data_IF_696878671543
#
_entry.id   IF_696878671543
#
_cell.length_a   1.000
_cell.length_b   1.000
_cell.length_c   1.000
_cell.angle_alpha   90.00
_cell.angle_beta   90.00
_cell.angle_gamma   90.00
#
_symmetry.space_group_name_H-M   'P 1'
#
loop_
_entity.id
_entity.type
_entity.pdbx_description
1 polymer ?
#
# COMPACT_ATOMS: atom_id res chain seq x y z
N UNK A 1 -0.01 30.90 -44.09
CA UNK A 1 -0.21 29.21 -43.66
C UNK A 1 1.05 28.94 -42.22
N UNK A 2 0.38 29.49 -41.08
CA UNK A 2 1.43 28.96 -40.55
C UNK A 2 0.84 27.86 -39.73
N UNK A 3 1.50 26.24 -40.01
CA UNK A 3 0.97 24.77 -39.24
C UNK A 3 1.96 25.17 -37.94
N UNK A 4 1.11 25.07 -36.97
CA UNK A 4 1.20 24.86 -35.28
C UNK A 4 1.67 23.27 -35.30
N UNK A 5 3.03 22.59 -35.12
CA UNK A 5 2.99 21.91 -34.83
C UNK A 5 2.60 21.61 -33.31
N UNK A 6 1.56 20.66 -32.75
CA UNK A 6 1.37 20.22 -31.36
C UNK A 6 1.97 19.21 -31.28
N UNK A 7 3.28 19.35 -30.50
CA UNK A 7 4.01 18.80 -29.64
C UNK A 7 3.04 17.99 -28.30
N UNK A 8 2.61 16.70 -28.80
CA UNK A 8 1.55 16.24 -27.77
C UNK A 8 2.57 15.52 -26.67
N UNK A 9 2.55 16.09 -25.36
CA UNK A 9 3.32 15.33 -24.41
C UNK A 9 2.25 14.25 -24.47
N UNK A 10 3.28 13.41 -24.12
CA UNK A 10 3.01 12.05 -23.88
C UNK A 10 3.06 11.73 -22.53
N UNK A 11 1.80 11.48 -21.65
CA UNK A 11 2.26 11.19 -20.08
C UNK A 11 2.94 10.54 -19.86
N UNK A 12 3.58 11.18 -19.11
CA UNK A 12 5.03 10.56 -18.22
C UNK A 12 4.36 8.66 -17.30
N UNK A 13 4.56 7.86 -18.00
CA UNK A 13 4.48 6.59 -17.42
C UNK A 13 4.19 6.40 -15.95
N UNK A 14 3.96 6.84 -15.00
CA UNK A 14 4.07 6.87 -13.64
C UNK A 14 4.45 5.47 -13.32
N UNK A 15 5.80 5.18 -12.82
CA UNK A 15 6.38 3.55 -11.96
C UNK A 15 5.33 3.73 -10.88
N UNK A 16 4.83 2.73 -9.89
CA UNK A 16 4.69 2.32 -9.12
C UNK A 16 5.51 2.18 -8.42
N UNK A 17 4.90 1.99 -6.60
CA UNK A 17 6.02 1.41 -5.74
C UNK A 17 7.22 0.37 -6.10
N UNK A 18 7.60 0.23 -6.10
CA UNK A 18 8.40 -0.92 -6.30
C UNK A 18 8.57 -1.87 -4.78
N UNK A 19 7.72 -2.75 -4.80
CA UNK A 19 7.97 -3.85 -3.93
C UNK A 19 9.54 -3.89 -3.36
N UNK A 20 9.44 -3.88 -2.13
CA UNK A 20 10.92 -4.23 -1.70
C UNK A 20 12.13 -3.44 -1.44
N UNK A 21 13.16 -3.34 -0.49
CA UNK A 21 14.36 -2.39 -0.75
C UNK A 21 15.30 -2.97 -1.88
N UNK A 22 16.43 -2.09 -2.19
CA UNK A 22 17.35 -1.74 -2.80
C UNK A 22 17.98 -3.41 -2.71
N UNK A 23 17.76 -4.40 -3.17
CA UNK A 23 18.95 -5.59 -3.64
C UNK A 23 17.79 -7.00 -3.82
N UNK A 24 16.96 -7.12 -2.93
CA UNK A 24 15.98 -8.51 -3.27
C UNK A 24 14.77 -7.98 -2.21
N UNK A 25 13.54 -8.31 -3.32
CA UNK A 25 12.44 -7.31 -2.64
C UNK A 25 10.94 -8.11 -2.82
N UNK A 26 11.19 -9.80 -3.92
CA UNK A 26 10.24 -10.00 -4.00
C UNK A 26 10.27 -12.01 -3.89
N UNK A 27 9.64 -12.44 -3.47
CA UNK A 27 9.81 -14.02 -3.61
C UNK A 27 9.60 -14.54 -4.67
N UNK A 28 11.11 -14.91 -5.63
CA UNK A 28 11.47 -15.36 -6.15
C UNK A 28 12.02 -17.29 -6.20
N UNK A 29 11.88 -17.28 -5.16
CA UNK A 29 12.83 -18.74 -4.81
C UNK A 29 11.80 -19.26 -3.47
N UNK A 30 11.57 -20.80 -3.77
CA UNK A 30 10.88 -21.71 -3.40
C UNK A 30 10.98 -21.57 -1.74
N UNK A 31 12.31 -21.71 -1.67
CA UNK A 31 12.28 -21.35 0.18
C UNK A 31 12.74 -20.04 0.76
N UNK A 32 11.87 -18.91 0.65
CA UNK A 32 11.51 -17.53 0.53
C UNK A 32 10.14 -17.74 1.04
N UNK A 33 9.35 -18.63 0.30
CA UNK A 33 7.80 -18.83 0.64
C UNK A 33 7.50 -18.67 1.83
N UNK A 34 8.51 -19.51 2.78
CA UNK A 34 8.09 -19.39 4.59
C UNK A 34 8.38 -18.20 4.99
N UNK A 35 9.09 -17.44 4.68
CA UNK A 35 9.65 -15.69 5.04
C UNK A 35 10.01 -14.87 3.97
N UNK A 36 8.97 -14.67 2.94
CA UNK A 36 9.01 -13.74 2.35
C UNK A 36 10.03 -12.02 2.53
N UNK A 37 10.80 -11.83 1.45
CA UNK A 37 11.53 -10.73 1.88
C UNK A 37 10.61 -9.38 2.14
N UNK A 38 11.40 -8.68 3.08
CA UNK A 38 10.22 -7.89 4.47
C UNK A 38 10.72 -6.92 3.35
N UNK A 39 9.21 -6.09 2.92
CA UNK A 39 9.37 -4.75 2.68
C UNK A 39 8.66 -3.85 3.24
N UNK A 40 7.96 -2.43 3.04
CA UNK A 40 7.38 -1.35 3.69
C UNK A 40 5.93 -1.46 3.19
N UNK A 41 5.34 -2.20 2.28
CA UNK A 41 4.03 -2.96 2.06
C UNK A 41 3.21 -3.47 3.41
N UNK A 42 4.69 -4.74 3.36
CA UNK A 42 4.63 -5.65 5.08
C UNK A 42 4.63 -4.82 6.36
N UNK A 43 5.18 -3.77 6.02
CA UNK A 43 5.59 -3.15 7.35
C UNK A 43 4.30 -2.05 7.69
N UNK A 44 3.49 -1.74 6.59
CA UNK A 44 2.10 -1.05 7.05
C UNK A 44 1.17 -2.20 7.17
N UNK A 45 1.46 -3.50 6.41
CA UNK A 45 0.57 -4.09 6.22
C UNK A 45 0.69 -5.03 7.60
N UNK A 46 1.45 -5.31 8.31
CA UNK A 46 1.89 -6.21 9.50
C UNK A 46 1.89 -5.14 11.05
N UNK A 47 1.42 -3.83 10.51
CA UNK A 47 1.31 -2.68 11.76
C UNK A 47 -0.28 -2.67 11.90
N UNK A 48 -0.41 -2.78 11.10
CA UNK A 48 -2.18 -2.59 10.53
C UNK A 48 -2.91 -3.94 11.27
N UNK A 49 -1.98 -5.06 11.04
CA UNK A 49 -2.75 -6.33 11.70
C UNK A 49 -2.72 -6.11 13.61
N UNK A 50 -1.41 -5.46 13.85
CA UNK A 50 -1.01 -5.98 15.04
C UNK A 50 -2.06 -4.77 15.94
N UNK A 51 -2.19 -3.42 15.12
CA UNK A 51 -3.43 -2.45 15.95
C UNK A 51 -4.84 -3.11 16.34
N UNK A 52 -4.71 -4.26 15.41
CA UNK A 52 -6.70 -4.73 15.97
C UNK A 52 -6.27 -5.47 16.95
N UNK A 53 -7.13 -5.87 17.61
CA UNK A 53 -7.68 -6.83 18.74
C UNK A 53 -7.49 -7.64 19.13
N UNK A 54 -6.94 -8.92 19.57
CA UNK A 54 -5.88 -9.98 20.12
C UNK A 54 -7.00 -10.79 19.15
N UNK A 55 -8.59 -10.98 19.26
CA UNK A 55 -9.50 -11.86 18.74
C UNK A 55 -9.68 -11.38 17.31
N UNK A 56 -9.45 -10.49 16.44
CA UNK A 56 -9.81 -9.84 15.79
C UNK A 56 -9.16 -10.29 14.60
N UNK A 57 -7.52 -10.07 15.09
CA UNK A 57 -6.04 -10.76 14.19
C UNK A 57 -6.19 -12.31 14.38
N UNK A 58 -6.41 -12.97 15.53
CA UNK A 58 -6.36 -14.33 16.00
C UNK A 58 -6.68 -15.12 14.38
N UNK A 59 -7.23 -14.93 13.20
CA UNK A 59 -7.52 -15.44 12.23
C UNK A 59 -6.32 -15.42 11.35
N UNK A 60 -5.96 -14.36 11.17
CA UNK A 60 -4.77 -13.94 10.16
C UNK A 60 -3.63 -14.70 10.70
N UNK A 61 -2.65 -14.45 11.84
CA UNK A 61 -2.15 -14.34 12.55
C UNK A 61 -1.09 -16.05 11.78
N UNK A 62 -1.90 -17.08 11.83
CA UNK A 62 -1.68 -18.36 11.28
C UNK A 62 -0.76 -18.36 9.86
N UNK A 63 -1.42 -17.14 9.08
CA UNK A 63 -1.37 -16.70 7.33
C UNK A 63 -0.66 -15.73 7.38
N UNK A 64 0.56 -15.41 8.02
CA UNK A 64 1.03 -14.32 8.06
C UNK A 64 2.15 -14.00 6.53
N UNK A 65 2.86 -15.40 6.21
CA UNK A 65 3.53 -15.55 5.30
C UNK A 65 2.51 -15.23 4.41
N UNK A 66 1.67 -15.67 3.87
CA UNK A 66 0.73 -16.08 2.99
C UNK A 66 0.10 -14.56 2.94
N UNK A 67 -0.22 -13.87 3.48
CA UNK A 67 -0.37 -11.92 3.63
C UNK A 67 0.53 -11.23 3.06
N UNK A 68 1.74 -11.63 4.01
CA UNK A 68 2.69 -11.47 2.84
C UNK A 68 3.71 -11.11 1.31
N UNK A 69 3.29 -12.66 1.16
CA UNK A 69 2.61 -13.03 -0.53
C UNK A 69 1.95 -12.18 -1.48
N UNK A 70 1.38 -11.42 -0.30
CA UNK A 70 -0.10 -10.96 -1.11
C UNK A 70 0.27 -9.59 -1.41
N UNK A 71 1.32 -9.23 -0.46
CA UNK A 71 1.67 -7.43 -0.55
C UNK A 71 2.90 -7.40 -1.98
N UNK A 72 3.35 -8.36 -2.22
CA UNK A 72 4.22 -8.49 -3.48
C UNK A 72 3.62 -8.44 -4.57
N UNK A 73 1.96 -9.35 -4.92
CA UNK A 73 1.51 -10.02 -5.91
C UNK A 73 0.99 -8.45 -6.75
N UNK A 74 0.84 -7.25 -6.50
CA UNK A 74 0.93 -6.19 -6.99
C UNK A 74 2.08 -5.72 -8.29
N UNK A 75 3.00 -5.79 -7.52
CA UNK A 75 4.63 -5.28 -8.13
C UNK A 75 5.35 -6.73 -8.71
N UNK A 76 4.84 -7.88 -8.09
CA UNK A 76 5.37 -8.98 -8.62
C UNK A 76 4.76 -10.18 -9.82
N UNK A 77 4.76 -10.49 -10.94
CA UNK A 77 4.58 -12.07 -11.08
C UNK A 77 5.19 -13.29 -11.35
N UNK A 78 6.05 -13.36 -10.24
CA UNK A 78 6.44 -14.84 -10.64
C UNK A 78 7.19 -15.24 -9.31
N UNK A 79 5.66 -15.48 -8.09
CA UNK A 79 5.57 -16.21 -7.36
C UNK A 79 5.50 -17.43 -7.49
N UNK A 80 6.92 -18.33 -6.49
CA UNK A 80 6.54 -19.42 -6.95
C UNK A 80 5.60 -20.48 -6.87
N UNK A 81 5.12 -21.41 -7.55
CA UNK A 81 3.75 -21.89 -7.42
C UNK A 81 4.04 -23.06 -6.32
N UNK A 82 5.48 -23.01 -5.67
CA UNK A 82 5.35 -24.11 -4.61
C UNK A 82 5.40 -23.43 -3.31
N UNK A 83 4.85 -22.03 -3.42
CA UNK A 83 4.13 -21.42 -2.36
C UNK A 83 3.19 -21.32 -2.10
N UNK A 84 2.45 -22.27 -2.64
CA UNK A 84 0.71 -22.27 -2.79
C UNK A 84 -0.56 -20.92 -2.68
N UNK A 85 0.50 -19.87 -2.92
CA UNK A 85 -0.17 -18.73 -3.25
C UNK A 85 -1.32 -19.00 -4.38
N UNK A 86 -2.66 -18.38 -4.39
CA UNK A 86 -3.64 -18.57 -5.47
C UNK A 86 -3.37 -18.06 -7.05
N UNK A 87 -2.19 -17.51 -6.77
CA UNK A 87 -1.38 -17.02 -8.12
C UNK A 87 0.13 -16.64 -8.25
N UNK A 88 0.37 -16.69 -8.88
CA UNK A 88 2.00 -16.00 -9.48
C UNK A 88 2.36 -14.58 -8.87
N UNK A 89 1.50 -13.68 -8.51
CA UNK A 89 0.77 -12.37 -9.29
C UNK A 89 0.77 -11.82 -9.91
N UNK A 90 0.54 -10.48 -10.52
CA UNK A 90 -0.15 -10.25 -11.78
C UNK A 90 0.65 -8.41 -12.32
N UNK A 91 1.76 -8.48 -11.56
CA UNK A 91 2.78 -7.05 -12.45
C UNK A 91 1.64 -5.99 -12.68
N UNK A 92 0.86 -5.07 -11.64
CA UNK A 92 0.45 -4.50 -12.19
C UNK A 92 0.78 -2.93 -12.37
N UNK A 93 2.71 -3.03 -12.13
CA UNK A 93 3.26 -2.01 -12.47
C UNK A 93 2.96 -1.10 -13.88
N UNK A 94 2.57 -1.92 -14.92
CA UNK A 94 2.68 -0.90 -16.50
C UNK A 94 0.64 -0.56 -16.43
N UNK A 95 0.06 -1.01 -15.46
CA UNK A 95 -1.49 -0.41 -15.48
C UNK A 95 -1.54 0.59 -14.32
N UNK A 96 -0.96 0.76 -13.75
CA UNK A 96 -0.95 1.57 -12.96
C UNK A 96 -1.12 1.29 -10.98
N UNK A 97 -0.83 2.24 -10.09
CA UNK A 97 -1.31 1.80 -8.72
C UNK A 97 -1.15 3.08 -7.61
N UNK A 98 -1.60 4.49 -9.21
CA UNK A 98 -1.65 5.43 -8.28
C UNK A 98 -3.27 6.10 -8.59
N UNK A 99 -3.25 7.12 -8.30
CA UNK A 99 -5.01 7.76 -8.48
C UNK A 99 -5.05 9.38 -9.06
N UNK A 100 -5.81 9.85 -9.45
CA UNK A 100 -5.55 11.12 -9.92
C UNK A 100 -6.79 11.34 -9.56
N UNK A 101 -6.85 12.61 -8.82
CA UNK A 101 -7.93 13.57 -8.99
C UNK A 101 -8.34 14.68 -9.90
N UNK A 102 -9.62 14.49 -9.83
CA UNK A 102 -9.81 16.05 -10.33
C UNK A 102 -9.77 17.23 -10.09
N UNK A 103 -9.29 18.08 -10.82
CA UNK A 103 -9.26 19.50 -10.30
C UNK A 103 -9.57 19.96 -9.14
N UNK A 104 -10.75 19.98 -9.20
CA UNK A 104 -12.02 20.41 -7.88
C UNK A 104 -11.72 19.36 -6.53
N UNK A 105 -11.12 18.77 -6.81
CA UNK A 105 -11.14 17.51 -5.84
C UNK A 105 -12.38 16.79 -5.30
N UNK A 106 -13.55 16.82 -6.23
CA UNK A 106 -14.96 16.14 -6.32
C UNK A 106 -14.79 14.56 -6.35
N UNK A 107 -13.84 14.24 -6.82
CA UNK A 107 -13.80 13.04 -6.90
C UNK A 107 -12.35 12.68 -7.70
N UNK A 108 -11.91 11.00 -7.79
CA UNK A 108 -11.42 10.49 -8.40
C UNK A 108 -11.56 10.54 -9.84
N UNK A 109 -10.58 10.99 -11.06
CA UNK A 109 -10.84 10.63 -12.62
C UNK A 109 -9.98 9.25 -13.04
N UNK A 110 -8.94 9.31 -12.20
CA UNK A 110 -8.36 7.92 -12.48
C UNK A 110 -8.14 7.16 -10.97
N UNK A 111 -9.10 6.09 -11.06
CA UNK A 111 -9.56 5.08 -9.86
C UNK A 111 -8.76 3.81 -9.21
N UNK A 112 -8.06 3.26 -10.85
CA UNK A 112 -7.58 1.71 -10.69
C UNK A 112 -7.50 1.21 -9.56
N UNK A 113 -6.20 1.69 -8.72
CA UNK A 113 -5.74 1.74 -7.50
C UNK A 113 -6.89 0.91 -6.49
N UNK A 114 -7.58 2.19 -6.32
CA UNK A 114 -8.65 2.44 -5.44
C UNK A 114 -9.96 0.93 -5.45
N UNK A 115 -10.32 0.67 -7.30
CA UNK A 115 -11.23 -0.27 -7.67
C UNK A 115 -10.07 -1.80 -7.57
N UNK A 116 -8.84 -1.88 -7.54
CA UNK A 116 -8.12 -2.47 -7.41
C UNK A 116 -7.96 -3.28 -5.98
N UNK A 117 -7.89 -2.11 -5.06
CA UNK A 117 -7.93 -2.59 -3.32
C UNK A 117 -9.63 -3.24 -3.25
N UNK A 118 -10.54 -2.71 -3.85
CA UNK A 118 -11.51 -3.29 -3.52
C UNK A 118 -12.15 -4.80 -3.99
N UNK A 119 -11.59 -4.90 -5.48
CA UNK A 119 -11.36 -6.49 -5.79
C UNK A 119 -10.58 -7.31 -5.18
N UNK A 120 -9.36 -6.78 -4.66
CA UNK A 120 -8.79 -7.90 -3.79
C UNK A 120 -9.16 -8.16 -2.35
N UNK A 121 -9.80 -7.42 -1.62
CA UNK A 121 -10.94 -7.73 -0.90
C UNK A 121 -12.30 -8.07 -1.12
N UNK A 122 -12.81 -8.13 -1.95
CA UNK A 122 -13.90 -9.36 -2.53
C UNK A 122 -13.53 -10.78 -3.37
N UNK A 123 -12.49 -10.99 -3.61
CA UNK A 123 -11.67 -11.83 -3.64
C UNK A 123 -11.51 -12.77 -2.42
N UNK A 124 -11.00 -11.98 -1.53
CA UNK A 124 -10.37 -12.11 0.07
C UNK A 124 -11.99 -12.82 0.77
N UNK A 125 -13.04 -12.42 0.60
CA UNK A 125 -14.19 -12.32 0.73
C UNK A 125 -15.29 -13.85 0.32
N UNK A 126 -14.35 -13.98 -1.22
CA UNK A 126 -14.88 -15.24 -1.44
C UNK A 126 -14.07 -16.73 -1.32
N UNK A 127 -13.05 -16.32 -1.18
CA UNK A 127 -11.50 -17.04 -0.55
C UNK A 127 -12.54 -18.03 1.00
N UNK A 128 -12.12 -16.70 1.98
CA UNK A 128 -12.69 -17.27 3.03
C UNK A 128 -14.15 -18.01 3.37
N UNK A 129 -15.24 -17.51 2.28
CA UNK A 129 -16.51 -18.41 2.43
C UNK A 129 -16.20 -19.89 1.81
N UNK A 130 -15.20 -19.87 1.08
CA UNK A 130 -14.86 -21.08 0.55
C UNK A 130 -13.98 -22.00 1.24
N UNK A 131 -13.82 -21.74 2.89
CA UNK A 131 -12.92 -22.36 3.70
C UNK A 131 -11.35 -22.35 3.33
N UNK A 132 -11.14 -20.92 2.10
CA UNK A 132 -9.97 -20.78 1.93
C UNK A 132 -8.93 -19.63 2.23
N UNK A 133 -8.86 -20.00 4.09
CA UNK A 133 -8.32 -18.97 5.03
C UNK A 133 -6.95 -18.40 4.12
N UNK A 134 -6.20 -19.17 4.04
CA UNK A 134 -5.08 -18.91 3.40
C UNK A 134 -4.88 -17.95 2.01
N UNK A 135 -5.39 -18.36 1.12
CA UNK A 135 -5.74 -17.40 0.33
C UNK A 135 -6.95 -16.19 0.53
N UNK A 136 -7.73 -16.21 1.35
CA UNK A 136 -8.25 -15.20 2.09
C UNK A 136 -7.32 -13.84 2.71
N UNK A 137 -6.31 -14.85 3.08
CA UNK A 137 -4.84 -13.88 3.52
C UNK A 137 -4.17 -13.26 2.59
N UNK A 138 -3.99 -14.15 1.73
CA UNK A 138 -3.22 -13.65 0.45
C UNK A 138 -3.97 -12.36 -0.36
N UNK A 139 -4.97 -12.61 -0.88
CA UNK A 139 -6.32 -11.35 -0.72
C UNK A 139 -6.20 -10.25 -0.19
N UNK A 140 -6.39 -10.25 0.93
CA UNK A 140 -5.95 -9.11 2.13
C UNK A 140 -4.69 -8.44 1.92
N UNK A 141 -3.41 -9.42 2.10
CA UNK A 141 -2.35 -8.59 1.24
C UNK A 141 -1.91 -8.00 -0.04
N UNK A 142 -2.72 -8.34 -1.11
CA UNK A 142 -3.04 -7.96 -2.39
C UNK A 142 -3.61 -6.70 -2.08
N UNK A 143 -4.97 -6.57 -1.60
CA UNK A 143 -5.55 -5.03 -1.11
C UNK A 143 -5.14 -4.24 0.00
N UNK A 144 -3.84 -4.87 0.23
CA UNK A 144 -3.31 -3.73 1.81
C UNK A 144 -2.54 -3.12 0.86
N UNK A 145 -1.72 -3.54 -0.03
CA UNK A 145 -0.32 -2.75 -1.36
C UNK A 145 -1.02 -1.98 -1.43
N UNK A 146 -2.05 -1.95 -2.32
CA UNK A 146 -2.73 -0.60 -2.96
C UNK A 146 -3.16 0.28 -1.84
N UNK A 147 -3.76 -0.03 -0.94
CA UNK A 147 -3.93 0.77 0.36
C UNK A 147 -2.68 1.40 0.65
N UNK A 148 -1.66 1.03 0.55
CA UNK A 148 -0.01 1.24 1.15
C UNK A 148 0.34 2.22 0.12
N UNK A 149 0.11 2.10 -1.15
CA UNK A 149 0.67 2.71 -2.68
C UNK A 149 0.54 4.22 -1.87
N UNK A 150 -1.39 4.57 -0.98
CA UNK A 150 -2.16 5.87 -1.43
C UNK A 150 -0.87 6.53 -0.03
N UNK A 151 -0.52 5.35 0.73
CA UNK A 151 0.59 6.47 1.48
C UNK A 151 1.79 6.94 1.68
N UNK A 152 2.17 7.36 0.12
CA UNK A 152 2.49 7.56 -0.63
C UNK A 152 2.60 9.07 -1.58
N UNK A 153 3.31 9.89 -1.23
CA UNK A 153 2.31 11.29 -1.97
C UNK A 153 2.40 11.02 -3.50
N UNK A 154 3.60 10.26 -4.56
CA UNK A 154 3.87 10.28 -5.26
C UNK A 154 2.72 9.38 -6.10
N UNK A 155 2.09 8.75 -5.78
CA UNK A 155 0.72 7.55 -5.81
C UNK A 155 -0.16 8.56 -6.07
N UNK A 156 -0.52 10.17 -5.48
CA UNK A 156 -1.82 10.42 -5.23
C UNK A 156 -1.64 11.60 -6.18
N UNK A 157 -0.14 12.17 -7.06
CA UNK A 157 -0.05 13.09 -7.81
C UNK A 157 0.62 12.69 -9.00
N UNK A 158 0.52 13.20 -10.21
CA UNK A 158 1.03 13.01 -11.39
C UNK A 158 2.12 13.49 -11.78
N UNK A 159 2.25 14.42 -10.74
CA UNK A 159 3.88 15.95 -10.64
C UNK A 159 4.72 15.66 -10.01
N UNK A 160 5.20 14.44 -9.22
CA UNK A 160 6.24 14.34 -8.36
C UNK A 160 7.75 14.06 -8.99
N UNK A 161 8.84 14.35 -8.44
CA UNK A 161 10.05 14.24 -8.63
C UNK A 161 10.86 12.95 -8.23
N UNK A 162 10.50 12.43 -6.90
CA UNK A 162 11.12 11.97 -6.33
C UNK A 162 10.23 10.82 -6.04
N UNK A 163 9.80 9.79 -6.99
CA UNK A 163 9.34 8.18 -7.08
C UNK A 163 10.34 7.34 -6.15
N UNK A 164 11.16 6.90 -6.67
CA UNK A 164 11.96 5.91 -6.46
C UNK A 164 12.83 5.94 -5.75
N UNK A 165 13.04 6.73 -5.69
CA UNK A 165 14.48 7.47 -4.39
C UNK A 165 13.99 7.50 -3.34
N UNK A 166 12.81 8.29 -3.25
CA UNK A 166 11.90 8.28 -1.92
C UNK A 166 11.86 6.84 -1.68
N UNK A 167 10.95 6.08 -1.89
CA UNK A 167 10.40 4.84 -2.09
C UNK A 167 11.93 3.68 -1.37
N UNK A 168 12.77 3.90 -1.81
CA UNK A 168 14.01 3.34 -1.64
C UNK A 168 14.58 3.74 -0.71
N UNK A 169 14.39 4.81 -0.02
CA UNK A 169 14.66 5.82 0.89
C UNK A 169 13.90 5.76 2.30
N UNK A 170 12.49 5.41 2.38
CA UNK A 170 11.46 4.59 3.84
C UNK A 170 11.53 3.35 3.15
N UNK A 171 12.21 2.41 2.15
CA UNK A 171 12.47 1.05 2.26
C UNK A 171 13.63 0.65 3.27
N UNK A 172 14.93 1.57 2.90
CA UNK A 172 15.36 1.04 3.96
C UNK A 172 15.51 1.69 5.85
N UNK A 173 14.01 1.90 6.05
CA UNK A 173 13.84 2.28 7.51
C UNK A 173 12.46 1.50 7.65
N UNK A 174 12.27 0.31 7.05
CA UNK A 174 10.94 -0.21 6.77
C UNK A 174 11.37 -1.54 6.69
N UNK A 175 12.67 -1.84 6.80
CA UNK A 175 12.95 -3.30 5.81
C UNK A 175 12.65 -4.80 6.81
N UNK A 176 12.13 -4.25 8.22
CA UNK A 176 11.35 -4.85 9.33
C UNK A 176 10.81 -4.50 9.91
N UNK A 177 9.88 -5.21 10.70
CA UNK A 177 8.75 -5.07 11.64
C UNK A 177 9.24 -3.66 12.90
N UNK A 178 10.79 -4.13 13.15
CA UNK A 178 11.02 -3.05 14.14
C UNK A 178 12.16 -2.65 13.35
N UNK A 179 12.10 -1.91 12.60
CA UNK A 179 13.25 -0.86 11.70
C UNK A 179 13.35 0.15 13.16
N UNK A 180 12.76 0.60 13.68
CA UNK A 180 13.25 1.50 15.20
C UNK A 180 13.72 3.25 14.09
N UNK A 181 12.65 3.39 13.40
CA UNK A 181 12.42 4.57 12.59
C UNK A 181 11.14 5.43 12.73
N UNK A 182 10.18 4.81 12.48
CA UNK A 182 8.98 5.05 12.42
C UNK A 182 7.66 4.38 13.16
N UNK A 183 7.60 3.82 14.16
CA UNK A 183 7.20 2.89 15.22
C UNK A 183 6.87 3.56 16.03
N UNK A 184 7.31 4.74 16.64
CA UNK A 184 6.84 5.57 17.32
C UNK A 184 5.56 6.65 17.20
N UNK A 185 5.39 6.72 15.63
CA UNK A 185 4.19 7.23 15.53
C UNK A 185 2.74 6.20 15.13
N UNK A 186 2.93 5.10 14.71
CA UNK A 186 1.78 4.11 15.05
C UNK A 186 0.91 4.48 16.11
N UNK A 187 -0.02 4.93 16.48
CA UNK A 187 -1.00 5.23 17.14
C UNK A 187 -2.42 4.99 16.58
N UNK A 188 -2.84 4.07 17.33
CA UNK A 188 -4.44 3.65 16.84
C UNK A 188 -5.15 4.98 17.24
N UNK A 189 -5.99 5.69 15.87
CA UNK A 189 -6.91 6.43 16.08
C UNK A 189 -8.42 6.38 16.32
N UNK A 190 -8.72 4.81 16.69
CA UNK A 190 -9.96 4.35 16.56
C UNK A 190 -9.99 2.82 15.61
N UNK A 191 -11.07 2.09 15.54
CA UNK A 191 -11.63 1.44 14.43
C UNK A 191 -13.04 1.88 13.53
N UNK A 192 -12.88 1.98 12.78
CA UNK A 192 -14.03 1.92 12.15
C UNK A 192 -14.58 1.18 10.64
N UNK A 193 -15.38 0.42 10.47
CA UNK A 193 -15.66 -0.47 9.33
C UNK A 193 -15.64 0.14 7.84
N UNK A 194 -14.35 -0.06 7.44
CA UNK A 194 -14.52 1.33 6.42
C UNK A 194 -13.91 0.32 5.02
N UNK A 195 -14.67 0.30 3.78
CA UNK A 195 -14.95 0.16 2.26
C UNK A 195 -12.89 0.36 2.15
N UNK A 196 -12.41 -0.84 1.25
CA UNK A 196 -11.20 -0.64 0.62
C UNK A 196 -11.01 0.55 -0.46
N UNK A 197 -12.17 0.96 -1.27
CA UNK A 197 -12.14 1.76 -1.94
C UNK A 197 -12.01 3.45 -1.40
N UNK A 198 -13.01 3.11 -0.28
CA UNK A 198 -12.99 4.57 0.74
C UNK A 198 -11.43 4.96 1.24
N UNK A 199 -10.63 3.85 1.68
CA UNK A 199 -9.38 3.52 2.54
C UNK A 199 -8.48 4.67 1.73
N UNK A 200 -8.06 3.83 0.25
CA UNK A 200 -7.27 4.10 -0.60
C UNK A 200 -8.23 6.04 -1.13
N UNK A 201 -9.00 6.20 -1.19
CA UNK A 201 -9.59 7.65 -1.31
C UNK A 201 -9.27 8.47 -0.34
N UNK A 202 -9.72 8.19 0.87
CA UNK A 202 -8.92 9.27 1.94
C UNK A 202 -7.86 9.50 2.10
N UNK A 203 -6.89 8.40 1.89
CA UNK A 203 -5.67 8.25 2.70
C UNK A 203 -4.94 9.34 0.80
N UNK A 204 -5.22 8.95 0.25
CA UNK A 204 -4.87 9.72 -1.70
C UNK A 204 -4.92 11.24 -1.18
N UNK A 205 -6.27 11.41 -0.39
CA UNK A 205 -6.63 12.94 -0.61
C UNK A 205 -5.51 13.75 0.69
N UNK A 206 -5.28 12.42 1.80
CA UNK A 206 -4.47 13.31 2.92
C UNK A 206 -3.01 13.48 2.19
N UNK A 207 -2.47 12.91 1.24
CA UNK A 207 -1.24 12.63 1.12
C UNK A 207 -0.80 13.68 -0.23
N UNK A 208 -1.85 13.45 -1.22
CA UNK A 208 -1.73 15.33 -2.21
C UNK A 208 -1.97 16.07 -1.55
N UNK A 209 -3.74 16.52 -1.09
CA UNK A 209 -3.79 17.86 -0.07
C UNK A 209 -3.24 18.13 0.92
N UNK A 210 -2.32 17.21 1.91
CA UNK A 210 -2.38 17.32 3.44
C UNK A 210 -2.97 17.28 3.94
N UNK A 211 -2.61 16.67 5.62
CA UNK A 211 -3.84 16.91 6.19
C UNK A 211 -3.00 16.97 7.84
N UNK A 212 -2.90 18.21 8.62
CA UNK A 212 -2.37 18.03 10.02
C UNK A 212 -0.93 17.68 9.82
N UNK A 213 -0.21 17.01 10.48
CA UNK A 213 1.20 17.40 10.25
C UNK A 213 1.90 16.49 8.92
N UNK A 214 0.82 16.31 8.19
CA UNK A 214 0.95 15.34 7.03
C UNK A 214 1.10 17.18 5.49
N UNK A 215 2.34 17.06 5.31
CA UNK A 215 2.12 18.24 4.16
C UNK A 215 1.69 17.77 2.77
N UNK A 216 1.29 18.45 1.80
CA UNK A 216 0.77 18.45 0.76
C UNK A 216 1.92 17.89 -0.06
N UNK A 217 2.02 17.29 -0.92
CA UNK A 217 2.71 16.68 -1.77
C UNK A 217 3.67 17.73 -2.63
N UNK A 218 3.30 18.54 -3.40
CA UNK A 218 4.75 19.41 -3.26
C UNK A 218 5.16 19.86 -2.18
N UNK A 219 4.58 20.09 -1.49
CA UNK A 219 5.95 20.46 -0.02
C UNK A 219 6.58 19.27 0.24
N UNK A 220 6.21 17.69 0.45
CA UNK A 220 6.67 16.44 0.62
C UNK A 220 7.66 15.99 -0.52
N UNK A 221 7.76 16.47 -1.67
CA UNK A 221 8.41 16.31 -3.08
C UNK A 221 9.67 17.12 -2.85
N UNK A 222 9.33 18.68 -2.25
CA UNK A 222 10.08 19.90 -2.31
C UNK A 222 11.37 19.64 -0.77
N UNK A 223 10.97 18.54 -0.08
CA UNK A 223 11.72 18.38 1.60
C UNK A 223 12.38 17.64 1.04
N UNK A 224 12.27 16.86 0.07
CA UNK A 224 13.58 16.00 0.21
C UNK A 224 14.77 16.10 -0.48
N UNK A 225 14.98 17.05 -0.72
CA UNK A 225 16.85 17.71 -0.90
C UNK A 225 17.20 17.66 0.41
N UNK A 226 16.17 18.57 1.37
CA UNK A 226 16.50 17.59 3.11
C UNK A 226 15.72 16.67 3.86
N UNK A 227 15.58 15.62 3.12
CA UNK A 227 14.81 14.08 3.98
C UNK A 227 15.62 13.75 4.77
N UNK A 228 16.79 14.31 5.28
CA UNK A 228 16.98 13.68 6.87
C UNK A 228 16.93 14.64 8.13
N UNK A 229 16.02 15.95 8.14
CA UNK A 229 15.84 16.61 8.59
C UNK A 229 14.46 15.70 9.58
N UNK A 230 13.80 16.20 10.50
CA UNK A 230 13.32 15.87 11.60
C UNK A 230 11.70 15.63 10.82
N UNK A 231 11.97 17.20 10.38
CA UNK A 231 10.67 17.29 9.48
C UNK A 231 10.39 16.98 8.77
N UNK A 232 10.78 16.57 7.80
CA UNK A 232 10.75 15.27 6.77
C UNK A 232 10.29 13.77 7.54
N UNK A 233 10.92 13.44 8.23
CA UNK A 233 10.90 11.98 9.07
C UNK A 233 9.45 12.23 9.67
N UNK A 234 9.15 13.11 10.68
CA UNK A 234 7.94 13.26 11.23
C UNK A 234 6.80 13.13 9.94
N UNK A 235 7.24 14.08 8.77
CA UNK A 235 5.69 13.78 7.83
C UNK A 235 5.42 12.37 7.13
N UNK A 236 6.78 12.07 7.14
CA UNK A 236 7.07 10.27 6.55
C UNK A 236 6.30 9.35 7.99
N UNK A 237 6.43 9.91 8.71
CA UNK A 237 5.87 8.87 10.10
C UNK A 237 4.51 8.81 9.90
N UNK A 238 4.13 10.52 10.04
CA UNK A 238 2.58 10.83 9.89
C UNK A 238 1.84 10.10 8.94
N UNK A 239 2.81 10.06 7.36
CA UNK A 239 2.13 9.18 6.54
C UNK A 239 1.70 8.06 6.73
N UNK A 240 2.87 6.89 6.63
CA UNK A 240 2.87 5.75 7.13
C UNK A 240 1.82 5.37 8.72
N UNK A 241 1.35 6.32 9.57
CA UNK A 241 0.34 6.05 10.36
C UNK A 241 -1.00 6.17 10.10
N UNK A 242 -1.26 7.04 8.90
CA UNK A 242 -2.57 7.18 8.42
C UNK A 242 -2.83 6.22 7.28
N UNK A 243 -1.83 5.36 6.61
CA UNK A 243 -1.83 4.17 5.82
C UNK A 243 -2.51 3.13 6.64
N UNK A 244 -1.58 2.58 7.87
CA UNK A 244 -1.61 2.20 8.99
C UNK A 244 -2.89 1.54 9.74
N UNK A 245 -3.22 2.60 9.76
CA UNK A 245 -4.73 3.23 10.89
C UNK A 245 -6.04 3.26 9.63
N UNK A 246 -6.48 3.51 8.20
CA UNK A 246 -6.71 3.22 7.28
C UNK A 246 -6.65 1.61 7.08
N UNK A 247 -5.83 1.25 6.70
CA UNK A 247 -5.86 -0.24 6.45
C UNK A 247 -6.39 -0.83 8.13
N UNK A 248 -6.74 -0.90 9.27
CA UNK A 248 -6.71 -1.54 10.14
C UNK A 248 -8.01 -1.67 10.28
N UNK A 249 -8.91 -0.07 9.62
CA UNK A 249 -10.32 -0.20 9.78
C UNK A 249 -11.32 -1.07 8.43
N UNK A 250 -10.01 -1.31 7.48
CA UNK A 250 -10.67 -2.62 6.29
C UNK A 250 -10.43 -4.03 7.00
N UNK A 251 -9.16 -4.10 7.35
CA UNK A 251 -9.15 -5.69 8.32
C UNK A 251 -10.23 -5.70 9.43
N UNK A 252 -10.49 -4.48 10.15
CA UNK A 252 -11.29 -4.42 11.46
C UNK A 252 -13.06 -4.77 10.37
N UNK A 253 -13.22 -4.14 9.73
CA UNK A 253 -14.19 -4.57 8.87
C UNK A 253 -14.21 -5.98 8.22
N UNK A 254 -13.28 -6.27 7.63
CA UNK A 254 -13.33 -7.91 7.28
C UNK A 254 -13.49 -8.96 8.17
N UNK A 255 -13.56 -8.96 9.41
CA UNK A 255 -13.11 -9.78 10.49
C UNK A 255 -14.45 -9.27 10.93
N UNK A 256 -15.40 -8.49 11.37
CA UNK A 256 -16.83 -8.14 12.25
C UNK A 256 -17.82 -8.37 10.62
N UNK A 257 -17.47 -8.59 9.64
CA UNK A 257 -18.20 -8.97 8.60
C UNK A 257 -18.88 -10.37 8.00
N UNK A 258 -17.16 -11.10 7.81
CA UNK A 258 -16.87 -12.30 7.34
C UNK A 258 -16.21 -13.33 8.38
N UNK A 259 -15.56 -13.16 9.51
CA UNK A 259 -15.17 -13.31 10.75
C UNK A 259 -15.54 -14.07 11.43
N UNK A 260 -16.14 -12.87 12.48
CA UNK A 260 -17.32 -13.38 13.56
C UNK A 260 -18.97 -13.24 13.18
N UNK A 261 -19.38 -13.60 11.66
CA UNK A 261 -20.23 -13.49 11.30
C UNK A 261 -21.10 -15.21 11.77
#
# INVERSE_FOLDING_TARGET
MRWWAALGLLPAVCAAWTNGPSGNADTDESWECADPPYSTHDWIAEHAVYLLPEEERAWLIPHMAMYRLGTEAPDHDGIPEACGAPNQGYDDRRLGHSVEWAADWSGLVRDRAARRAEEEYEKAVVAWREGRTADAAYYLGAMAHYIGDAAQYGHAVPFERHHSDYEAWVGRRTDSFQAGYFESYIQLDGLVRRRPYTAVKILSRITAGGRGPVPWATRMDAMYADKGSQEYMDAVGHSLNWGVNVLADVLHRFYLMEVNN
#
